data_IF_745615100390
#
_entry.id   IF_745615100390
#
_cell.length_a   1.000
_cell.length_b   1.000
_cell.length_c   1.000
_cell.angle_alpha   90.00
_cell.angle_beta   90.00
_cell.angle_gamma   90.00
#
_symmetry.space_group_name_H-M   'P 1'
#
loop_
_entity.id
_entity.type
_entity.pdbx_description
1 polymer ?
#
# COMPACT_ATOMS: atom_id res chain seq x y z
N UNK A 1 -28.08 48.25 -41.51
CA UNK A 1 -28.88 47.08 -41.54
C UNK A 1 -27.99 45.68 -41.65
N UNK A 2 -27.31 45.93 -41.03
CA UNK A 2 -25.77 44.56 -40.77
C UNK A 2 -25.65 43.88 -39.39
N UNK A 3 -26.15 43.84 -38.61
CA UNK A 3 -25.83 43.21 -37.22
C UNK A 3 -26.26 42.46 -36.92
N UNK A 4 -27.59 42.19 -37.27
CA UNK A 4 -28.51 41.25 -36.97
C UNK A 4 -28.79 39.96 -37.19
N UNK A 5 -27.75 39.24 -38.56
CA UNK A 5 -27.93 38.09 -39.43
C UNK A 5 -26.86 37.27 -38.26
N UNK A 6 -25.53 37.73 -37.77
CA UNK A 6 -24.50 36.82 -37.05
C UNK A 6 -25.48 36.42 -35.76
N UNK A 7 -26.40 36.79 -34.85
CA UNK A 7 -26.17 36.47 -33.75
C UNK A 7 -27.44 34.88 -33.92
N UNK A 8 -28.06 34.63 -35.41
CA UNK A 8 -28.37 32.84 -35.29
C UNK A 8 -27.64 32.22 -35.89
N UNK A 9 -26.46 32.22 -36.27
CA UNK A 9 -25.65 31.44 -36.66
C UNK A 9 -24.90 30.70 -35.15
N UNK A 10 -25.11 31.45 -33.74
CA UNK A 10 -24.44 30.51 -32.72
C UNK A 10 -25.18 29.58 -32.22
N UNK A 11 -26.89 29.68 -32.40
CA UNK A 11 -28.19 28.63 -31.67
C UNK A 11 -27.69 27.51 -32.50
N UNK A 12 -26.94 27.16 -33.44
CA UNK A 12 -27.17 25.61 -34.05
C UNK A 12 -26.17 24.55 -33.85
N UNK A 13 -25.15 24.56 -32.91
CA UNK A 13 -23.87 24.08 -32.50
C UNK A 13 -23.61 24.10 -31.45
N UNK A 14 -25.16 23.53 -30.27
CA UNK A 14 -25.44 22.85 -28.69
C UNK A 14 -26.47 21.90 -28.85
N UNK A 15 -25.92 20.99 -29.96
CA UNK A 15 -27.46 20.14 -29.89
C UNK A 15 -26.75 18.57 -30.05
N UNK A 16 -24.92 18.42 -29.90
CA UNK A 16 -24.83 17.26 -30.59
C UNK A 16 -23.72 16.48 -29.39
N UNK A 17 -23.75 17.20 -28.35
CA UNK A 17 -23.00 16.60 -27.03
C UNK A 17 -23.67 15.96 -25.83
N UNK A 18 -24.99 15.03 -26.02
CA UNK A 18 -25.83 14.27 -25.36
C UNK A 18 -25.61 12.61 -25.51
N UNK A 19 -24.29 11.91 -25.75
CA UNK A 19 -24.32 10.64 -26.20
C UNK A 19 -23.12 9.89 -26.01
N UNK A 20 -21.97 10.26 -25.17
CA UNK A 20 -21.24 9.48 -24.48
C UNK A 20 -20.65 9.78 -23.06
N UNK A 21 -21.23 9.35 -21.98
CA UNK A 21 -20.78 8.87 -20.69
C UNK A 21 -21.98 8.04 -20.34
N UNK A 22 -22.13 7.10 -21.16
CA UNK A 22 -22.42 5.69 -20.33
C UNK A 22 -21.27 5.22 -19.40
N UNK A 23 -21.62 4.96 -17.97
CA UNK A 23 -20.74 5.11 -17.14
C UNK A 23 -19.46 3.76 -17.59
N UNK A 24 -18.25 3.89 -16.88
CA UNK A 24 -17.38 2.95 -16.97
C UNK A 24 -18.06 1.58 -16.15
N UNK A 25 -18.47 0.56 -16.92
CA UNK A 25 -18.50 -1.00 -16.43
C UNK A 25 -17.32 -0.96 -15.63
N UNK A 26 -16.95 -0.41 -14.49
CA UNK A 26 -16.34 -1.31 -13.59
C UNK A 26 -17.31 -2.67 -13.57
N UNK A 27 -16.72 -3.66 -13.70
CA UNK A 27 -16.86 -5.08 -13.82
C UNK A 27 -17.27 -5.55 -11.92
N UNK A 28 -17.96 -4.72 -11.53
CA UNK A 28 -18.19 -4.68 -10.29
C UNK A 28 -18.09 -6.54 -9.73
N UNK A 29 -17.89 -6.82 -9.01
CA UNK A 29 -17.86 -8.34 -8.07
C UNK A 29 -19.00 -8.89 -7.86
N UNK A 30 -19.30 -9.87 -8.54
CA UNK A 30 -20.92 -9.92 -8.23
C UNK A 30 -21.25 -10.18 -6.85
N UNK A 31 -22.95 -10.17 -6.81
CA UNK A 31 -23.25 -10.30 -5.62
C UNK A 31 -22.82 -12.03 -5.15
N UNK A 32 -22.96 -12.65 -5.46
CA UNK A 32 -22.49 -14.16 -5.22
C UNK A 32 -21.29 -14.07 -5.37
N UNK A 33 -20.20 -13.61 -5.53
CA UNK A 33 -18.93 -13.53 -5.33
C UNK A 33 -18.39 -12.18 -4.22
N UNK A 34 -19.26 -11.25 -3.82
CA UNK A 34 -19.43 -10.86 -2.64
C UNK A 34 -19.57 -11.40 -1.26
N UNK A 35 -20.96 -12.36 -1.41
CA UNK A 35 -21.20 -12.93 -0.47
C UNK A 35 -20.22 -14.00 -0.29
N UNK A 36 -19.37 -14.67 -1.17
CA UNK A 36 -18.21 -15.78 -1.22
C UNK A 36 -16.94 -15.54 -0.35
N UNK A 37 -16.75 -13.86 -0.80
CA UNK A 37 -15.77 -13.51 -0.07
C UNK A 37 -16.14 -12.92 1.33
N UNK A 38 -17.38 -13.01 2.06
CA UNK A 38 -17.79 -12.10 2.76
C UNK A 38 -17.71 -12.98 4.27
N UNK A 39 -16.57 -13.86 4.26
CA UNK A 39 -15.99 -14.73 5.35
C UNK A 39 -15.43 -13.74 5.67
N UNK A 40 -15.52 -13.57 7.05
CA UNK A 40 -14.20 -12.91 8.20
C UNK A 40 -13.05 -13.61 8.22
N UNK A 41 -12.10 -13.80 7.23
CA UNK A 41 -10.52 -14.37 7.24
C UNK A 41 -10.33 -14.05 8.77
N UNK A 42 -10.07 -15.27 9.36
CA UNK A 42 -9.58 -15.31 10.51
C UNK A 42 -7.97 -14.84 10.99
N UNK A 43 -7.40 -13.99 9.73
CA UNK A 43 -6.06 -13.53 10.26
C UNK A 43 -6.96 -11.88 9.94
N UNK A 44 -7.77 -11.41 10.03
CA UNK A 44 -8.63 -10.54 9.91
C UNK A 44 -8.19 -9.68 11.83
N UNK A 45 -8.23 -10.38 12.48
CA UNK A 45 -8.47 -10.07 14.04
C UNK A 45 -7.10 -10.14 14.78
N UNK A 46 -5.94 -10.58 13.60
CA UNK A 46 -4.33 -10.41 14.73
C UNK A 46 -3.87 -9.15 14.12
N UNK A 47 -3.52 -8.63 15.37
CA UNK A 47 -2.54 -6.72 14.88
C UNK A 47 -1.17 -7.29 14.12
N UNK A 48 -0.97 -6.47 13.39
CA UNK A 48 0.20 -6.54 12.30
C UNK A 48 0.84 -5.56 12.33
N UNK A 49 1.86 -5.39 12.37
CA UNK A 49 2.89 -4.42 12.66
C UNK A 49 3.30 -3.83 10.94
N UNK A 50 2.64 -2.55 11.59
CA UNK A 50 3.07 -1.81 10.00
C UNK A 50 4.32 -1.14 9.91
N UNK A 51 5.29 -1.26 9.53
CA UNK A 51 6.61 -1.05 8.57
C UNK A 51 6.23 -0.28 7.81
N UNK A 52 7.31 0.66 7.90
CA UNK A 52 7.49 1.89 7.25
C UNK A 52 8.79 1.51 6.11
N UNK A 53 9.12 0.25 6.00
CA UNK A 53 9.92 -0.43 4.50
C UNK A 53 8.29 -1.14 4.06
N UNK A 54 7.88 -0.86 2.56
CA UNK A 54 7.08 -2.03 2.36
C UNK A 54 7.67 -3.22 1.66
N UNK A 55 8.97 -3.42 1.93
CA UNK A 55 10.09 -4.30 1.48
C UNK A 55 10.04 -5.27 2.59
N UNK A 56 9.36 -4.84 3.66
CA UNK A 56 10.34 -5.18 5.27
C UNK A 56 9.07 -6.93 4.89
N UNK A 57 9.29 -8.07 5.38
CA UNK A 57 8.55 -9.06 5.66
C UNK A 57 7.54 -8.92 6.93
N UNK A 58 6.45 -8.59 6.15
CA UNK A 58 5.02 -8.67 7.38
C UNK A 58 5.69 -9.64 8.59
N UNK A 59 4.85 -9.36 9.62
CA UNK A 59 5.12 -9.65 10.94
C UNK A 59 3.66 -8.87 11.88
N UNK A 60 3.18 -9.69 12.74
CA UNK A 60 1.83 -9.68 13.55
C UNK A 60 3.24 -8.54 14.85
N UNK A 61 1.64 -7.93 15.34
CA UNK A 61 2.81 -7.00 16.33
C UNK A 61 3.35 -7.36 17.47
N UNK A 62 2.72 -8.59 17.80
CA UNK A 62 3.73 -9.32 19.04
C UNK A 62 4.96 -10.09 18.67
N UNK A 63 5.59 -10.22 17.76
CA UNK A 63 6.11 -11.22 16.79
C UNK A 63 7.21 -9.79 16.53
N UNK A 64 7.00 -8.78 16.55
CA UNK A 64 8.02 -7.62 16.61
C UNK A 64 8.29 -7.38 17.67
N UNK A 65 7.30 -6.85 18.93
CA UNK A 65 7.86 -6.82 20.53
C UNK A 65 8.47 -7.51 20.49
N UNK A 66 8.37 -8.76 20.64
CA UNK A 66 9.13 -9.99 21.15
C UNK A 66 10.44 -9.87 20.26
N UNK A 67 10.64 -9.51 18.65
CA UNK A 67 11.87 -9.63 18.41
C UNK A 67 13.01 -8.23 18.68
N UNK A 68 11.72 -6.96 19.16
CA UNK A 68 12.39 -5.53 19.97
C UNK A 68 12.93 -6.02 20.75
N UNK A 69 12.45 -6.75 21.92
CA UNK A 69 12.99 -7.23 23.43
C UNK A 69 13.80 -7.82 22.93
N UNK A 70 14.21 -8.78 22.24
CA UNK A 70 15.49 -9.76 22.04
C UNK A 70 16.72 -8.65 20.94
N UNK A 71 16.23 -7.87 20.35
CA UNK A 71 17.67 -6.79 19.60
C UNK A 71 18.28 -5.87 20.76
N UNK A 72 17.17 -5.55 21.81
CA UNK A 72 17.89 -4.56 22.23
C UNK A 72 18.79 -5.21 23.87
N UNK A 73 18.16 -6.56 24.63
CA UNK A 73 19.11 -7.74 25.12
C UNK A 73 19.89 -7.74 24.36
N UNK A 74 20.05 -8.74 23.46
CA UNK A 74 21.23 -9.37 22.87
C UNK A 74 22.20 -8.92 22.09
N UNK A 75 21.34 -7.52 21.25
CA UNK A 75 21.86 -7.26 19.59
C UNK A 75 22.53 -5.67 19.68
N UNK A 76 21.73 -4.95 20.44
CA UNK A 76 21.85 -3.49 20.26
C UNK A 76 23.38 -3.53 20.92
N UNK A 77 23.73 -4.10 21.79
CA UNK A 77 25.43 -3.84 22.24
C UNK A 77 26.17 -3.99 21.39
N UNK A 78 26.30 -4.76 20.04
CA UNK A 78 27.40 -4.50 19.32
C UNK A 78 26.70 -3.49 17.89
N UNK A 79 25.67 -3.66 17.48
CA UNK A 79 24.75 -3.21 16.41
C UNK A 79 24.03 -2.13 16.79
N UNK A 80 23.93 -1.66 17.74
CA UNK A 80 24.14 -0.29 18.09
C UNK A 80 22.42 0.29 18.54
N UNK A 81 21.73 1.08 19.09
CA UNK A 81 20.63 0.68 19.30
C UNK A 81 19.62 1.73 18.24
N UNK A 82 20.19 2.29 17.46
CA UNK A 82 19.76 2.85 16.21
C UNK A 82 19.81 1.87 15.02
N UNK A 83 20.78 0.74 15.09
CA UNK A 83 21.34 -0.47 13.79
C UNK A 83 22.73 -0.11 13.05
N UNK A 84 22.90 0.99 13.19
CA UNK A 84 24.25 1.59 12.17
C UNK A 84 25.41 1.19 12.31
N UNK A 85 25.62 0.21 13.34
CA UNK A 85 27.14 -0.79 13.59
C UNK A 85 27.70 0.45 14.60
N UNK A 86 28.20 -0.87 15.84
CA UNK A 86 29.34 -0.08 16.63
C UNK A 86 30.76 -0.90 16.64
N UNK A 87 30.66 -1.66 17.36
CA UNK A 87 31.72 -3.02 16.80
C UNK A 87 30.92 -4.46 15.60
N UNK A 88 29.89 -4.63 16.37
CA UNK A 88 28.69 -5.10 15.35
C UNK A 88 28.82 -4.79 13.72
N UNK A 89 28.67 -4.95 12.57
CA UNK A 89 28.44 -4.62 11.46
C UNK A 89 27.15 -3.72 11.13
N UNK A 90 26.54 -2.70 10.23
CA UNK A 90 25.16 -2.27 10.69
C UNK A 90 24.14 -3.42 9.76
N UNK A 91 23.13 -2.66 10.57
CA UNK A 91 21.79 -3.99 10.41
C UNK A 91 20.55 -2.88 10.11
N UNK A 92 20.63 -2.09 8.99
CA UNK A 92 19.65 -0.97 8.49
C UNK A 92 19.18 -1.95 7.31
N UNK A 93 17.47 -1.30 7.29
CA UNK A 93 16.97 -2.03 6.10
C UNK A 93 17.69 -2.17 4.46
N UNK A 94 18.57 -0.58 3.93
CA UNK A 94 19.11 -0.55 2.96
C UNK A 94 20.21 -2.19 2.82
N UNK A 95 20.53 -2.89 3.69
CA UNK A 95 21.40 -3.77 3.72
C UNK A 95 21.10 -5.44 4.03
N UNK A 96 19.81 -5.27 4.96
CA UNK A 96 19.73 -6.21 5.52
C UNK A 96 18.41 -6.70 4.03
N UNK A 97 17.65 -6.10 3.40
CA UNK A 97 16.72 -6.39 2.81
C UNK A 97 17.38 -6.59 1.79
N UNK A 98 18.48 -6.30 0.72
CA UNK A 98 19.31 -6.87 -0.20
C UNK A 98 19.76 -8.17 0.09
N UNK A 99 20.23 -8.46 1.31
CA UNK A 99 21.03 -9.81 2.01
C UNK A 99 19.74 -11.25 1.60
N UNK A 100 18.22 -10.62 2.06
CA UNK A 100 17.23 -11.60 2.03
C UNK A 100 16.94 -12.08 3.21
N UNK A 101 15.64 -12.40 3.52
CA UNK A 101 15.56 -13.28 4.71
C UNK A 101 16.03 -14.77 5.02
N UNK A 102 16.62 -15.25 3.97
CA UNK A 102 17.62 -16.97 3.89
C UNK A 102 18.49 -16.86 4.19
N UNK A 103 19.24 -15.96 4.12
CA UNK A 103 20.56 -15.68 4.13
C UNK A 103 20.56 -15.16 5.75
N UNK A 104 20.07 -13.96 6.64
CA UNK A 104 19.75 -13.88 7.60
C UNK A 104 19.10 -15.03 8.71
N UNK A 105 18.15 -15.92 8.29
CA UNK A 105 18.33 -16.95 8.94
C UNK A 105 19.30 -17.95 9.51
N UNK A 106 20.35 -17.86 10.56
CA UNK A 106 21.26 -18.28 10.90
C UNK A 106 20.53 -19.56 11.70
#
# INVERSE_FOLDING_TARGET
MTTRKLARLAALAMSTLALSAVAEEKKGVSTSEMNYQAGSSPMGEVPMYQSSNPKAPKMTQAEFDKARQIYFERCAGCHGVLRKGATGKPLTPDITLGKGTDYLKV
#
